data_IF_347183257254
#
_entry.id   IF_347183257254
#
_cell.length_a   1.000
_cell.length_b   1.000
_cell.length_c   1.000
_cell.angle_alpha   90.00
_cell.angle_beta   90.00
_cell.angle_gamma   90.00
#
_symmetry.space_group_name_H-M   'P 1'
#
loop_
_entity.id
_entity.type
_entity.pdbx_description
1 polymer ?
#
# COMPACT_ATOMS: atom_id res chain seq x y z
N UNK A 1 -26.67 -7.36 9.93
CA UNK A 1 -26.15 -7.91 11.01
C UNK A 1 -25.25 -7.39 11.73
N UNK A 2 -25.27 -6.70 12.82
CA UNK A 2 -24.51 -5.37 12.87
C UNK A 2 -23.36 -6.46 14.20
N UNK A 3 -21.89 -6.26 13.14
CA UNK A 3 -20.90 -6.93 14.56
C UNK A 3 -20.51 -5.94 14.96
N UNK A 4 -20.79 -5.45 16.40
CA UNK A 4 -20.08 -4.53 17.30
C UNK A 4 -19.44 -5.12 17.91
N UNK A 5 -17.77 -5.40 18.27
CA UNK A 5 -17.17 -5.64 19.58
C UNK A 5 -16.67 -4.29 20.61
N UNK A 6 -17.77 -3.24 20.15
CA UNK A 6 -17.69 -2.37 20.82
C UNK A 6 -19.16 -1.62 21.01
N UNK A 7 -19.74 -1.18 22.21
CA UNK A 7 -20.98 -0.67 21.89
C UNK A 7 -20.70 0.89 21.68
N UNK A 8 -19.58 1.55 21.30
CA UNK A 8 -19.40 2.83 20.67
C UNK A 8 -19.07 3.27 19.01
N UNK A 9 -18.71 2.26 18.46
CA UNK A 9 -18.71 2.16 17.00
C UNK A 9 -19.66 2.08 16.42
N UNK A 10 -20.45 2.10 15.28
CA UNK A 10 -21.06 2.33 14.65
C UNK A 10 -20.85 2.28 13.47
N UNK A 11 -20.60 0.87 12.61
CA UNK A 11 -20.38 0.87 11.26
C UNK A 11 -21.37 -0.26 10.39
N UNK A 12 -21.55 0.68 9.34
CA UNK A 12 -22.89 -0.36 8.28
C UNK A 12 -22.71 -0.05 7.09
N UNK A 13 -22.66 -0.68 6.03
CA UNK A 13 -23.05 -0.83 4.75
C UNK A 13 -23.59 0.52 4.13
N UNK A 14 -22.60 1.31 3.63
CA UNK A 14 -23.42 3.15 3.37
C UNK A 14 -23.49 4.36 4.39
N UNK A 15 -23.13 3.72 5.44
CA UNK A 15 -22.83 4.49 6.80
C UNK A 15 -21.79 5.26 6.79
N UNK A 16 -21.45 6.82 7.21
CA UNK A 16 -20.29 6.56 7.40
C UNK A 16 -20.09 6.34 9.26
N UNK A 17 -18.46 5.76 8.83
CA UNK A 17 -17.72 5.36 10.26
C UNK A 17 -18.32 6.33 11.67
N UNK A 18 -18.66 6.09 12.54
CA UNK A 18 -19.30 7.33 13.51
C UNK A 18 -18.18 6.16 15.30
N UNK A 19 -17.28 7.30 15.70
CA UNK A 19 -16.64 6.81 16.99
C UNK A 19 -17.13 7.61 17.89
N UNK A 20 -17.94 7.30 18.89
CA UNK A 20 -18.22 8.47 20.12
C UNK A 20 -19.19 9.28 19.23
N UNK A 21 -19.97 9.45 18.24
CA UNK A 21 -20.78 10.10 16.80
C UNK A 21 -19.86 10.81 16.08
N UNK A 22 -18.73 10.77 15.99
CA UNK A 22 -18.04 11.71 15.14
C UNK A 22 -17.69 10.83 14.18
N UNK A 23 -17.80 11.17 12.93
CA UNK A 23 -16.98 11.16 11.60
C UNK A 23 -15.77 10.53 11.44
N UNK A 24 -15.12 9.27 11.69
CA UNK A 24 -13.52 9.11 12.02
C UNK A 24 -12.92 9.64 11.07
N UNK A 25 -13.58 10.29 9.77
CA UNK A 25 -12.65 10.46 8.14
C UNK A 25 -12.82 11.93 8.35
N UNK A 26 -13.65 12.56 9.41
CA UNK A 26 -13.51 14.24 9.89
C UNK A 26 -12.77 14.38 10.74
N UNK A 27 -11.96 13.11 11.50
CA UNK A 27 -10.49 13.70 13.01
C UNK A 27 -9.50 14.05 12.25
N UNK A 28 -9.09 15.00 11.94
CA UNK A 28 -7.68 15.47 11.56
C UNK A 28 -6.36 15.38 12.19
N UNK A 29 -6.99 13.91 12.59
CA UNK A 29 -5.47 13.70 14.09
C UNK A 29 -6.01 12.40 14.63
N UNK A 30 -6.18 11.60 14.21
CA UNK A 30 -6.08 9.94 14.56
C UNK A 30 -4.80 9.44 14.35
N UNK A 31 -3.91 9.03 15.64
CA UNK A 31 -3.37 8.02 15.49
C UNK A 31 -3.19 6.59 15.27
N UNK A 32 -2.42 5.68 14.02
CA UNK A 32 -2.94 4.67 13.56
C UNK A 32 -3.27 3.40 14.33
N UNK A 33 -2.92 4.11 15.94
CA UNK A 33 -2.10 2.77 16.83
C UNK A 33 -4.05 2.56 17.39
N UNK A 34 -5.40 4.00 17.57
CA UNK A 34 -6.36 4.48 18.50
C UNK A 34 -7.48 3.83 17.62
N UNK A 35 -7.45 3.08 16.94
CA UNK A 35 -8.89 2.83 16.11
C UNK A 35 -9.18 1.14 16.82
N UNK A 36 -10.32 1.62 17.34
CA UNK A 36 -10.91 0.22 18.20
C UNK A 36 -11.93 -0.40 17.01
N UNK A 37 -12.09 -0.34 15.83
CA UNK A 37 -13.15 -1.33 14.91
C UNK A 37 -12.40 -1.49 14.01
N UNK A 38 -11.91 -2.97 13.75
CA UNK A 38 -10.87 -3.92 12.82
C UNK A 38 -11.69 -4.11 11.23
N UNK A 39 -13.43 -3.43 11.23
CA UNK A 39 -14.07 -3.49 10.36
C UNK A 39 -13.60 -2.30 9.42
N UNK A 40 -13.76 -0.90 9.93
CA UNK A 40 -13.66 0.10 9.63
C UNK A 40 -11.97 0.30 9.25
N UNK A 41 -10.93 -0.44 9.43
CA UNK A 41 -9.93 -0.53 9.15
C UNK A 41 -9.54 -1.98 7.78
N UNK A 42 -10.43 -2.76 8.29
CA UNK A 42 -10.79 -3.89 6.93
C UNK A 42 -10.76 -3.02 5.51
N UNK A 43 -11.86 -2.47 5.71
CA UNK A 43 -12.34 -1.06 4.16
C UNK A 43 -11.08 -0.43 3.73
N UNK A 44 -10.57 0.23 4.41
CA UNK A 44 -9.13 0.92 3.89
C UNK A 44 -8.05 -0.07 3.40
N UNK A 45 -8.01 -0.41 4.55
CA UNK A 45 -7.01 -2.27 3.75
C UNK A 45 -7.49 -2.61 2.32
N UNK A 46 -8.35 -3.04 2.59
CA UNK A 46 -8.94 -4.08 1.38
C UNK A 46 -8.76 -2.62 0.22
N UNK A 47 -9.15 -1.66 0.27
CA UNK A 47 -9.05 -0.19 -0.70
C UNK A 47 -7.56 0.05 -1.18
N UNK A 48 -6.67 -0.37 -0.23
CA UNK A 48 -5.55 0.14 -0.63
C UNK A 48 -4.49 -1.09 -1.27
N UNK A 49 -5.03 -2.03 -0.72
CA UNK A 49 -5.09 -3.71 -1.87
C UNK A 49 -5.36 -3.64 -3.15
N UNK A 50 -6.38 -2.97 -3.66
CA UNK A 50 -6.95 -3.45 -4.39
C UNK A 50 -6.51 -2.41 -5.27
N UNK A 51 -6.14 -0.85 -4.76
CA UNK A 51 -5.72 -0.05 -5.78
C UNK A 51 -3.87 -0.63 -6.09
N UNK A 52 -3.38 -1.44 -5.13
CA UNK A 52 -2.00 -1.97 -5.32
C UNK A 52 -2.41 -3.11 -6.52
N UNK A 53 -3.26 -3.89 -6.55
CA UNK A 53 -3.60 -4.81 -7.57
C UNK A 53 -3.73 -3.93 -8.97
N UNK A 54 -4.41 -2.61 -9.02
CA UNK A 54 -4.45 -2.13 -10.17
C UNK A 54 -3.17 -1.78 -10.47
N UNK A 55 -2.39 -0.94 -9.73
CA UNK A 55 -1.37 -0.14 -10.16
C UNK A 55 -0.36 -1.65 -10.88
N UNK A 56 -0.41 -2.67 -10.25
CA UNK A 56 0.77 -3.83 -10.89
C UNK A 56 -0.11 -4.47 -12.35
N UNK A 57 -1.24 -4.28 -12.11
CA UNK A 57 -1.70 -4.80 -13.68
C UNK A 57 -1.67 -4.00 -14.69
N UNK A 58 -1.25 -2.60 -14.36
CA UNK A 58 -1.29 -1.70 -15.48
C UNK A 58 -0.26 -1.38 -16.21
N UNK A 59 -0.36 -1.30 -17.23
CA UNK A 59 0.57 -1.41 -18.69
C UNK A 59 1.82 -0.13 -18.00
N UNK A 60 1.58 0.95 -17.84
CA UNK A 60 2.58 1.86 -17.47
C UNK A 60 3.87 0.80 -16.50
N UNK A 61 3.11 0.01 -15.20
CA UNK A 61 4.32 -0.74 -14.59
C UNK A 61 4.89 -1.81 -15.33
N UNK A 62 4.22 -2.51 -16.33
CA UNK A 62 4.53 -3.18 -17.06
C UNK A 62 5.90 -2.63 -17.94
N UNK A 63 5.95 -0.98 -18.64
CA UNK A 63 6.77 -0.56 -19.18
C UNK A 63 8.31 0.13 -18.56
N UNK A 64 7.71 0.24 -17.11
CA UNK A 64 8.43 0.46 -16.07
C UNK A 64 9.50 -0.26 -15.61
N UNK A 65 8.90 -2.29 -15.30
CA UNK A 65 9.59 -3.61 -15.29
C UNK A 65 10.38 -3.71 -17.00
N UNK A 66 9.81 -3.59 -18.11
CA UNK A 66 10.59 -4.05 -19.22
C UNK A 66 11.89 -3.09 -19.27
N UNK A 67 11.40 -1.82 -19.67
CA UNK A 67 12.85 -0.88 -19.75
C UNK A 67 14.02 -1.40 -18.24
N UNK A 68 13.35 -1.37 -17.16
CA UNK A 68 14.53 -1.92 -16.58
C UNK A 68 15.26 -3.19 -16.48
N UNK A 69 14.95 -4.21 -17.11
CA UNK A 69 15.25 -5.71 -17.77
C UNK A 69 16.01 -5.49 -18.62
N UNK A 70 15.25 -4.53 -19.67
CA UNK A 70 16.33 -4.19 -20.92
C UNK A 70 17.79 -3.69 -20.22
N UNK A 71 17.40 -2.32 -19.51
CA UNK A 71 19.01 -1.83 -19.55
C UNK A 71 19.94 -3.15 -18.63
N UNK A 72 19.15 -3.73 -18.10
CA UNK A 72 20.35 -4.89 -16.81
C UNK A 72 20.39 -6.31 -17.15
N UNK A 73 19.66 -6.96 -18.52
CA UNK A 73 20.09 -8.10 -19.03
C UNK A 73 20.72 -8.72 -19.18
N UNK A 74 21.97 -7.77 -19.81
CA UNK A 74 23.36 -8.15 -19.77
C UNK A 74 24.50 -8.82 -18.73
N UNK A 75 24.02 -7.85 -17.91
CA UNK A 75 24.75 -8.31 -16.30
C UNK A 75 24.45 -9.63 -15.46
N UNK A 76 23.10 -10.35 -16.11
CA UNK A 76 22.32 -11.91 -15.51
C UNK A 76 22.67 -12.52 -16.57
N UNK A 77 23.83 -13.39 -15.97
CA UNK A 77 24.34 -14.55 -16.71
C UNK A 77 23.42 -16.11 -15.65
N UNK A 78 23.51 -17.05 -16.47
CA UNK A 78 23.37 -18.76 -15.96
C UNK A 78 24.17 -19.39 -15.22
N UNK A 79 25.61 -18.68 -14.66
CA UNK A 79 26.59 -18.81 -13.96
C UNK A 79 25.21 -19.07 -12.18
N UNK A 80 26.38 -20.19 -11.51
CA UNK A 80 26.13 -20.24 -10.21
C UNK A 80 26.64 -19.31 -9.04
N UNK A 81 27.57 -18.37 -9.55
CA UNK A 81 28.55 -17.36 -9.11
C UNK A 81 27.32 -15.71 -9.02
N UNK A 82 27.08 -15.39 -7.81
CA UNK A 82 26.63 -13.91 -8.11
C UNK A 82 27.46 -13.16 -8.25
N UNK A 83 27.57 -12.05 -9.14
CA UNK A 83 28.13 -11.43 -9.39
C UNK A 83 28.02 -9.79 -8.38
N UNK A 84 29.44 -9.38 -7.91
CA UNK A 84 28.89 -8.09 -6.91
C UNK A 84 27.79 -6.76 -7.30
N UNK A 85 27.58 -7.10 -8.78
CA UNK A 85 26.46 -6.14 -9.36
C UNK A 85 24.99 -6.36 -9.11
N UNK A 86 24.95 -7.54 -8.57
CA UNK A 86 23.79 -7.61 -8.47
C UNK A 86 23.05 -6.91 -7.25
N UNK A 87 23.79 -6.61 -5.98
CA UNK A 87 23.37 -6.20 -5.19
C UNK A 87 22.85 -4.42 -5.70
N UNK A 88 23.74 -4.28 -6.71
CA UNK A 88 23.54 -2.45 -6.83
C UNK A 88 22.25 -2.33 -7.82
N UNK A 89 21.95 -3.31 -8.33
CA UNK A 89 20.86 -3.88 -9.84
C UNK A 89 19.45 -4.08 -9.22
N UNK A 90 19.59 -4.68 -8.06
CA UNK A 90 18.73 -4.94 -6.75
C UNK A 90 17.71 -3.61 -6.55
N UNK A 91 18.39 -3.01 -5.63
CA UNK A 91 18.28 -1.85 -4.75
C UNK A 91 18.18 -0.75 -5.68
N UNK A 92 18.38 -0.37 -7.04
CA UNK A 92 17.85 0.30 -7.90
C UNK A 92 16.57 -0.23 -8.31
N UNK A 93 16.47 -1.05 -8.30
CA UNK A 93 14.88 -2.12 -8.78
C UNK A 93 14.08 -1.91 -7.83
N UNK A 94 14.58 -2.20 -6.24
CA UNK A 94 13.04 -2.28 -5.13
C UNK A 94 13.72 -0.71 -5.31
N UNK A 95 14.14 0.51 -5.24
CA UNK A 95 13.86 2.15 -5.08
C UNK A 95 13.02 2.61 -6.43
N UNK A 96 13.35 1.74 -7.33
CA UNK A 96 12.46 2.60 -8.52
C UNK A 96 11.04 1.98 -8.54
N UNK A 97 10.79 0.48 -7.76
CA UNK A 97 9.20 0.08 -7.90
C UNK A 97 8.64 0.56 -6.72
N UNK A 98 9.34 0.93 -5.74
CA UNK A 98 8.94 1.39 -3.74
C UNK A 98 8.17 2.83 -4.58
N UNK A 99 9.09 4.03 -4.97
CA UNK A 99 9.09 5.24 -5.15
C UNK A 99 7.72 5.18 -6.47
N UNK A 100 7.58 4.42 -7.80
CA UNK A 100 6.34 4.29 -8.41
C UNK A 100 5.00 3.87 -7.61
N UNK A 101 5.03 2.88 -6.55
CA UNK A 101 4.07 2.65 -5.90
C UNK A 101 3.83 3.51 -5.23
N UNK A 102 4.62 4.31 -4.47
CA UNK A 102 4.01 5.34 -3.29
C UNK A 102 3.32 6.90 -4.30
N UNK A 103 3.97 7.09 -5.47
CA UNK A 103 3.60 7.75 -5.96
C UNK A 103 1.87 7.65 -5.99
N UNK A 104 2.08 6.67 -6.99
CA UNK A 104 0.38 6.41 -7.41
C UNK A 104 -0.50 5.97 -6.42
N UNK A 105 0.12 6.02 -5.18
CA UNK A 105 -1.15 5.72 -4.04
C UNK A 105 -1.44 7.20 -3.59
N UNK A 106 -0.15 8.27 -3.26
CA UNK A 106 -0.26 9.11 -3.14
C UNK A 106 -1.23 9.79 -3.92
N UNK A 107 -1.45 9.62 -5.18
CA UNK A 107 -2.22 10.01 -6.15
C UNK A 107 -3.89 9.84 -6.22
N UNK A 108 -3.89 8.54 -5.30
CA UNK A 108 -5.30 8.07 -5.33
C UNK A 108 -5.74 8.25 -3.71
N UNK A 109 -5.21 8.58 -3.01
CA UNK A 109 -5.37 8.67 -1.61
C UNK A 109 -4.54 9.94 -0.67
N UNK A 110 -5.04 10.82 -0.72
CA UNK A 110 -4.74 11.87 -0.10
C UNK A 110 -3.94 12.03 1.19
N UNK A 111 -3.14 12.19 1.42
CA UNK A 111 -2.33 11.83 3.29
C UNK A 111 -2.07 10.49 2.98
N UNK A 112 -1.75 9.37 1.80
CA UNK A 112 -1.45 8.32 2.66
C UNK A 112 0.16 8.27 3.23
N UNK A 113 0.65 7.31 4.12
CA UNK A 113 1.40 7.26 4.37
C UNK A 113 1.86 5.87 4.35
N UNK A 114 3.25 5.67 3.54
CA UNK A 114 3.69 4.52 3.06
C UNK A 114 4.74 3.62 4.09
N UNK A 115 4.92 4.18 4.91
CA UNK A 115 5.60 3.72 6.63
C UNK A 115 4.23 3.16 7.55
N UNK A 116 3.60 4.22 7.62
CA UNK A 116 1.98 3.58 8.44
C UNK A 116 1.49 2.23 7.79
N UNK A 117 1.46 2.10 6.74
CA UNK A 117 1.13 0.95 5.84
C UNK A 117 1.74 -0.21 6.02
N UNK A 118 2.93 -0.20 5.73
CA UNK A 118 4.03 -1.22 5.68
C UNK A 118 4.23 -1.77 7.11
N UNK A 119 4.35 -0.96 8.17
CA UNK A 119 4.37 -1.42 9.53
C UNK A 119 3.20 -2.25 9.67
N UNK A 120 1.89 -1.90 9.17
CA UNK A 120 0.17 -2.57 9.64
C UNK A 120 0.69 -3.70 8.75
N UNK A 121 1.15 -4.23 8.11
CA UNK A 121 1.53 -5.70 7.64
C UNK A 121 2.35 -6.64 7.71
N UNK A 122 3.04 -6.25 8.70
CA UNK A 122 3.91 -7.00 9.88
C UNK A 122 3.12 -7.57 10.80
#
# INVERSE_FOLDING_TARGET
MQVTLDPRCLCGPGTKCLYFGKDVNALENFAPDSLPCSWCWAEGFDAVVGYLEDIIMDDDFQLIQRNFLEKHYQEFDDSEENKLIYTDIFNEYISLVEKYIEEKLLDRIRGFDMVAFTVSLQ
#
